data_IF_653962795547
#
_entry.id   IF_653962795547
#
_cell.length_a   1.000
_cell.length_b   1.000
_cell.length_c   1.000
_cell.angle_alpha   90.00
_cell.angle_beta   90.00
_cell.angle_gamma   90.00
#
_symmetry.space_group_name_H-M   'P 1'
#
loop_
_entity.id
_entity.type
_entity.pdbx_description
1 polymer ?
#
# COMPACT_ATOMS: atom_id res chain seq x y z
N UNK A 1 -7.59 15.27 -14.44
CA UNK A 1 -7.53 16.00 -15.60
C UNK A 1 -8.41 14.12 -16.91
N UNK A 2 -8.40 14.60 -18.12
CA UNK A 2 -8.91 13.88 -19.41
C UNK A 2 -8.43 13.91 -20.25
N UNK A 3 -7.66 12.59 -20.89
CA UNK A 3 -6.45 12.89 -21.79
C UNK A 3 -6.81 11.84 -23.19
N UNK A 4 -6.93 12.53 -23.83
CA UNK A 4 -7.64 11.19 -25.40
C UNK A 4 -6.30 11.12 -26.00
N UNK A 5 -6.04 9.68 -26.38
CA UNK A 5 -4.88 9.10 -26.77
C UNK A 5 -6.27 8.89 -28.68
N UNK A 6 -5.96 9.00 -29.37
CA UNK A 6 -4.90 10.22 -30.20
C UNK A 6 -5.55 11.22 -30.83
N UNK A 7 -5.23 12.39 -31.17
CA UNK A 7 -5.55 13.48 -31.93
C UNK A 7 -6.80 12.55 -32.98
N UNK A 8 -6.11 12.13 -34.08
CA UNK A 8 -6.78 11.47 -34.70
C UNK A 8 -5.73 9.80 -35.31
N UNK A 9 -6.68 9.75 -36.23
CA UNK A 9 -6.14 8.07 -36.23
C UNK A 9 -5.09 7.75 -37.35
N UNK A 10 -4.35 6.85 -36.25
CA UNK A 10 -2.97 6.23 -36.92
C UNK A 10 -2.77 6.15 -38.12
N UNK A 11 -1.94 6.80 -39.52
CA UNK A 11 -1.88 6.61 -40.42
C UNK A 11 -0.53 5.26 -40.46
N UNK A 12 0.06 5.36 -39.95
CA UNK A 12 1.68 4.50 -39.96
C UNK A 12 2.20 3.66 -38.99
N UNK A 13 2.93 2.58 -39.03
CA UNK A 13 2.91 1.55 -37.95
C UNK A 13 1.83 0.12 -37.91
N UNK A 14 2.14 -0.35 -37.07
CA UNK A 14 1.37 -1.46 -36.69
C UNK A 14 0.10 -1.10 -36.05
N UNK A 15 -0.35 -0.42 -35.80
CA UNK A 15 -1.14 0.57 -35.14
C UNK A 15 -2.53 1.04 -35.73
N UNK A 16 -2.40 1.14 -36.86
CA UNK A 16 -3.18 1.82 -38.14
C UNK A 16 -4.24 1.41 -38.09
N UNK A 17 -5.06 0.61 -36.82
CA UNK A 17 -6.72 0.50 -36.78
C UNK A 17 -6.76 1.31 -35.36
N UNK A 18 -6.02 1.95 -34.41
CA UNK A 18 -6.25 2.53 -33.40
C UNK A 18 -7.11 3.68 -33.90
N UNK A 19 -8.12 3.70 -33.28
CA UNK A 19 -9.04 5.46 -33.84
C UNK A 19 -8.24 6.55 -32.73
N UNK A 20 -7.86 7.46 -33.32
CA UNK A 20 -8.51 9.07 -32.62
C UNK A 20 -9.47 9.83 -32.30
N UNK A 21 -9.65 10.95 -31.55
CA UNK A 21 -11.06 11.76 -32.29
C UNK A 21 -11.54 11.84 -33.38
N UNK A 22 -10.27 12.07 -34.09
CA UNK A 22 -10.43 12.27 -35.39
C UNK A 22 -10.48 10.86 -36.62
N UNK A 23 -11.50 10.91 -37.70
CA UNK A 23 -11.23 10.06 -38.74
C UNK A 23 -10.44 9.83 -39.16
N UNK A 24 -9.63 8.70 -40.19
CA UNK A 24 -8.54 8.36 -40.50
C UNK A 24 -8.37 9.71 -42.20
N UNK A 25 -10.04 9.88 -42.32
CA UNK A 25 -9.43 11.33 -43.52
C UNK A 25 -9.30 12.93 -42.54
N UNK A 26 -9.09 12.62 -41.50
CA UNK A 26 -9.04 13.62 -40.71
C UNK A 26 -10.26 14.31 -40.43
N UNK A 27 -11.56 13.97 -40.98
CA UNK A 27 -12.74 14.66 -41.16
C UNK A 27 -13.46 13.92 -39.29
N UNK A 28 -14.64 14.86 -38.52
CA UNK A 28 -14.96 14.60 -37.39
C UNK A 28 -15.89 13.40 -37.46
N UNK A 29 -16.80 13.15 -36.29
CA UNK A 29 -17.40 11.87 -36.47
C UNK A 29 -17.83 12.05 -35.00
N UNK A 30 -18.99 11.10 -34.85
CA UNK A 30 -19.44 11.15 -33.77
C UNK A 30 -18.67 10.92 -31.90
N UNK A 31 -17.55 11.04 -32.16
CA UNK A 31 -16.60 10.88 -30.83
C UNK A 31 -15.64 12.08 -30.82
N UNK A 32 -16.04 12.75 -31.81
CA UNK A 32 -15.58 14.19 -32.09
C UNK A 32 -16.62 14.97 -31.35
N UNK A 33 -17.44 14.88 -31.99
CA UNK A 33 -19.02 15.49 -31.26
C UNK A 33 -19.31 15.39 -29.38
N UNK A 34 -18.89 13.99 -29.25
CA UNK A 34 -18.93 13.66 -28.07
C UNK A 34 -18.33 14.36 -26.99
N UNK A 35 -16.92 14.65 -27.36
CA UNK A 35 -15.70 14.79 -26.90
C UNK A 35 -15.60 16.32 -26.84
N UNK A 36 -16.34 16.86 -27.93
CA UNK A 36 -16.78 18.60 -27.75
C UNK A 36 -17.99 18.78 -26.51
N UNK A 37 -18.97 18.12 -26.58
CA UNK A 37 -19.86 18.22 -25.55
C UNK A 37 -19.35 18.31 -23.98
N UNK A 38 -18.54 16.69 -24.35
CA UNK A 38 -17.78 16.89 -22.60
C UNK A 38 -16.93 18.13 -22.37
N UNK A 39 -16.46 18.26 -23.63
CA UNK A 39 -14.88 19.44 -23.23
C UNK A 39 -16.28 21.10 -23.12
N UNK A 40 -17.45 21.15 -23.33
CA UNK A 40 -17.94 22.57 -23.06
C UNK A 40 -18.94 22.03 -21.41
N UNK A 41 -19.10 21.03 -21.29
CA UNK A 41 -19.90 20.83 -20.16
C UNK A 41 -18.56 20.95 -18.54
N UNK A 42 -17.17 20.33 -19.07
CA UNK A 42 -16.26 20.58 -18.25
C UNK A 42 -16.06 22.31 -18.28
N UNK A 43 -15.85 23.12 -19.54
CA UNK A 43 -15.77 24.31 -18.98
C UNK A 43 -16.61 25.12 -18.62
N UNK A 44 -17.70 24.92 -18.86
CA UNK A 44 -18.75 25.42 -17.40
C UNK A 44 -18.85 25.10 -16.48
N UNK A 45 -18.47 23.92 -15.67
CA UNK A 45 -17.66 23.32 -14.21
C UNK A 45 -16.58 23.08 -13.77
N UNK A 46 -15.25 23.31 -14.83
CA UNK A 46 -13.73 23.25 -15.00
C UNK A 46 -13.47 24.12 -13.18
N UNK A 47 -13.85 25.49 -13.67
CA UNK A 47 -13.26 26.33 -11.93
C UNK A 47 -13.66 26.23 -10.99
N UNK A 48 -15.25 25.50 -10.50
CA UNK A 48 -15.42 24.70 -9.08
C UNK A 48 -14.88 23.38 -8.82
N UNK A 49 -14.24 22.49 -10.07
CA UNK A 49 -13.68 21.25 -9.54
C UNK A 49 -12.13 21.34 -9.51
N UNK A 50 -11.49 22.92 -9.99
CA UNK A 50 -10.14 23.39 -9.91
C UNK A 50 -9.89 23.28 -8.79
N UNK A 51 -8.52 22.32 -8.16
CA UNK A 51 -8.09 22.22 -6.76
C UNK A 51 -8.71 21.53 -5.79
N UNK A 52 -9.76 20.90 -6.11
CA UNK A 52 -10.56 19.49 -5.59
C UNK A 52 -9.77 18.62 -4.60
N UNK A 53 -9.41 18.29 -3.69
CA UNK A 53 -8.58 17.65 -2.99
C UNK A 53 -9.26 17.11 -1.83
N UNK A 54 -9.06 15.94 -2.09
CA UNK A 54 -9.90 15.08 -0.77
C UNK A 54 -8.78 14.72 0.42
N UNK A 55 -8.93 14.97 1.65
CA UNK A 55 -8.12 14.43 2.48
C UNK A 55 -8.50 13.35 2.94
N UNK A 56 -7.32 12.36 3.13
CA UNK A 56 -7.98 11.07 3.40
C UNK A 56 -7.24 11.02 4.82
N UNK A 57 -8.08 10.18 5.42
CA UNK A 57 -7.50 9.96 6.94
C UNK A 57 -7.12 8.17 7.08
N UNK A 58 -6.41 7.94 6.20
CA UNK A 58 -5.59 6.55 6.11
C UNK A 58 -4.74 6.68 5.42
N UNK A 59 -3.37 5.96 5.43
CA UNK A 59 -2.26 5.76 4.42
C UNK A 59 -1.83 4.51 4.02
N UNK A 60 -1.54 4.11 3.27
CA UNK A 60 -0.77 2.47 2.59
C UNK A 60 0.38 2.99 2.12
N UNK A 61 1.70 2.64 3.63
CA UNK A 61 2.92 2.51 2.73
C UNK A 61 3.61 1.81 2.00
N UNK A 62 4.15 2.47 0.99
CA UNK A 62 5.34 1.39 0.30
C UNK A 62 6.42 1.90 0.22
N UNK A 63 7.54 1.10 -0.29
CA UNK A 63 8.61 1.01 0.32
C UNK A 63 9.61 0.20 -0.81
N UNK A 64 10.39 0.85 -1.77
CA UNK A 64 11.04 0.08 -2.49
C UNK A 64 11.93 -0.54 -2.13
N UNK A 65 12.65 -0.57 -1.31
CA UNK A 65 14.14 -0.81 -0.34
C UNK A 65 13.09 -2.57 0.05
N UNK A 66 11.76 -2.31 0.93
CA UNK A 66 11.19 -3.29 1.30
C UNK A 66 10.71 -4.15 -0.11
N UNK A 67 10.25 -4.02 -1.22
CA UNK A 67 9.75 -4.47 -2.49
C UNK A 67 11.31 -5.35 -2.85
N UNK A 68 12.45 -4.63 -2.83
CA UNK A 68 13.49 -5.24 -3.15
C UNK A 68 14.30 -6.50 -2.14
N UNK A 69 13.63 -6.03 -1.04
CA UNK A 69 14.44 -7.05 -0.29
C UNK A 69 13.50 -8.83 -0.39
N UNK A 70 12.35 -8.67 -1.02
CA UNK A 70 11.23 -9.33 -0.99
C UNK A 70 11.46 -10.32 -2.34
N UNK A 71 11.95 -8.98 -3.00
CA UNK A 71 12.59 -9.86 -4.70
C UNK A 71 13.89 -10.85 -4.50
N UNK A 72 14.82 -10.14 -3.59
CA UNK A 72 15.54 -11.08 -3.35
C UNK A 72 15.87 -11.81 -2.45
N UNK A 73 14.89 -12.11 -1.28
CA UNK A 73 15.14 -13.20 -0.57
C UNK A 73 13.27 -13.77 -0.33
N UNK A 74 12.48 -14.24 -1.40
CA UNK A 74 11.24 -14.45 -1.90
C UNK A 74 10.82 -15.44 -0.29
N UNK A 75 9.68 -15.31 0.25
CA UNK A 75 8.88 -15.74 1.34
C UNK A 75 8.58 -17.02 0.48
N UNK A 76 8.18 -16.94 -0.62
CA UNK A 76 7.37 -18.12 -1.20
C UNK A 76 7.43 -17.45 -3.34
N UNK A 77 7.77 -18.37 -3.94
CA UNK A 77 7.29 -17.99 -5.57
C UNK A 77 6.41 -17.49 -5.71
N UNK A 78 5.34 -17.95 -5.46
CA UNK A 78 3.82 -17.28 -5.98
C UNK A 78 3.51 -15.97 -4.71
N UNK A 79 4.36 -15.70 -4.02
CA UNK A 79 3.66 -14.45 -3.00
C UNK A 79 4.98 -13.02 -3.51
N UNK A 80 4.56 -12.33 -3.83
CA UNK A 80 5.15 -11.19 -4.03
C UNK A 80 5.03 -9.76 -3.16
N UNK A 81 6.04 -8.84 -2.92
CA UNK A 81 5.52 -7.56 -1.86
C UNK A 81 4.46 -7.08 -2.38
N UNK A 82 4.00 -6.57 -4.06
CA UNK A 82 2.82 -6.28 -4.11
C UNK A 82 1.71 -7.16 -3.85
N UNK A 83 1.55 -7.97 -3.69
CA UNK A 83 0.83 -9.28 -3.38
C UNK A 83 0.06 -8.83 -2.22
N UNK A 84 1.11 -8.68 -1.00
CA UNK A 84 0.63 -7.84 0.17
C UNK A 84 0.45 -6.70 0.55
N UNK A 85 0.51 -5.50 -0.32
CA UNK A 85 0.21 -4.11 -0.49
C UNK A 85 -1.31 -4.11 -1.43
N UNK A 86 -1.37 -5.32 -1.67
CA UNK A 86 -2.88 -5.29 -2.64
C UNK A 86 -4.05 -5.90 -1.62
N UNK A 87 -3.63 -6.87 -0.68
CA UNK A 87 -4.67 -7.35 0.32
C UNK A 87 -4.82 -6.65 1.07
N UNK A 88 -3.65 -6.00 1.58
CA UNK A 88 -4.45 -4.89 2.72
C UNK A 88 -4.69 -3.49 2.20
N UNK A 89 -4.74 -2.88 0.45
CA UNK A 89 -5.44 -2.19 -0.06
C UNK A 89 -7.28 -2.65 -0.17
N UNK A 90 -7.16 -3.73 -0.65
CA UNK A 90 -8.28 -4.10 -1.12
C UNK A 90 -9.48 -4.66 -0.33
N UNK A 91 -8.75 -4.60 1.29
CA UNK A 91 -9.81 -4.92 2.53
C UNK A 91 -10.43 -3.39 2.90
N UNK A 92 -9.64 -2.07 2.45
CA UNK A 92 -9.94 -0.66 3.08
C UNK A 92 -10.67 -0.61 1.39
N UNK A 93 -10.74 -0.80 0.40
CA UNK A 93 -11.80 -0.59 -0.71
C UNK A 93 -12.69 -0.90 -0.61
N UNK A 94 -12.77 -2.61 -0.26
CA UNK A 94 -14.62 -3.25 0.19
C UNK A 94 -15.26 -3.08 1.30
N UNK A 95 -14.62 -2.09 2.49
CA UNK A 95 -14.72 -1.18 3.39
C UNK A 95 -15.32 0.20 2.95
N UNK A 96 -14.88 0.29 1.46
CA UNK A 96 -15.16 2.00 0.76
C UNK A 96 -14.32 3.02 1.93
N UNK A 97 -13.22 2.36 2.35
CA UNK A 97 -12.27 3.62 2.82
C UNK A 97 -11.26 3.97 1.71
N UNK A 98 -11.49 5.56 1.65
CA UNK A 98 -10.26 6.23 0.91
C UNK A 98 -8.94 6.26 1.22
N UNK A 99 -7.66 5.95 1.07
CA UNK A 99 -6.94 5.82 1.35
C UNK A 99 -5.79 6.49 0.34
N UNK A 100 -4.69 7.27 0.89
CA UNK A 100 -3.16 8.00 0.32
C UNK A 100 -2.70 6.43 0.07
N UNK A 101 -1.92 5.91 -1.15
CA UNK A 101 -0.77 5.40 -1.45
C UNK A 101 0.59 6.17 -1.06
N UNK A 102 0.87 6.12 -0.49
CA UNK A 102 2.40 6.83 -0.04
C UNK A 102 3.53 6.67 0.02
N UNK A 103 4.83 6.83 -0.79
CA UNK A 103 6.04 6.20 0.07
C UNK A 103 6.91 6.81 1.50
N UNK A 104 7.54 5.86 1.85
CA UNK A 104 7.91 5.91 3.07
C UNK A 104 8.36 7.42 3.29
N UNK A 105 9.65 7.95 2.26
CA UNK A 105 9.61 9.23 2.40
C UNK A 105 9.20 10.42 3.00
N UNK A 106 7.82 10.60 1.86
CA UNK A 106 6.77 10.94 1.34
C UNK A 106 5.90 11.43 2.97
N UNK A 107 5.87 10.19 4.19
CA UNK A 107 5.40 10.44 5.08
C UNK A 107 6.35 10.31 6.11
N UNK A 108 7.94 10.28 6.27
CA UNK A 108 8.46 10.78 6.68
C UNK A 108 8.61 12.84 6.19
N UNK A 109 8.66 13.14 5.51
CA UNK A 109 8.19 14.70 5.14
C UNK A 109 6.70 15.23 5.95
N UNK A 110 6.15 14.12 6.28
CA UNK A 110 4.47 14.80 6.84
C UNK A 110 5.01 14.27 8.24
N UNK A 111 5.46 13.25 8.77
CA UNK A 111 5.64 13.58 10.27
C UNK A 111 6.66 14.78 10.38
N UNK A 112 7.33 15.32 9.88
CA UNK A 112 8.14 16.54 9.67
C UNK A 112 7.46 18.06 10.39
N UNK A 113 5.81 17.84 9.45
CA UNK A 113 5.29 18.78 9.71
C UNK A 113 4.25 18.97 10.75
N UNK A 114 3.96 17.46 10.48
CA UNK A 114 2.82 17.22 12.05
C UNK A 114 3.24 15.69 12.53
N UNK A 115 2.76 15.56 13.74
CA UNK A 115 2.98 14.47 14.06
C UNK A 115 2.02 12.93 14.71
N UNK A 116 0.93 13.58 13.70
CA UNK A 116 -0.30 12.66 13.26
C UNK A 116 -0.86 12.85 12.23
N UNK A 117 -0.32 13.01 11.02
CA UNK A 117 -1.11 13.12 9.38
C UNK A 117 -1.96 12.35 8.95
N UNK A 118 -2.10 11.19 9.75
CA UNK A 118 -3.18 10.34 9.34
C UNK A 118 -3.62 10.18 10.71
N UNK A 119 -4.92 9.26 10.88
CA UNK A 119 -5.60 8.96 11.62
C UNK A 119 -4.94 7.04 11.87
N UNK A 120 -5.60 6.63 10.44
CA UNK A 120 -4.29 4.99 10.20
C UNK A 120 -3.24 5.18 9.50
N UNK A 121 -2.51 4.28 9.41
CA UNK A 121 -0.96 3.94 8.92
C UNK A 121 -1.70 2.52 9.10
N UNK A 122 -1.04 2.32 7.37
CA UNK A 122 -1.39 0.74 6.96
C UNK A 122 0.12 0.72 6.48
N UNK A 123 1.19 -0.71 7.41
CA UNK A 123 2.32 -1.07 6.66
C UNK A 123 2.61 -2.19 6.09
N UNK A 124 2.31 -2.48 4.68
CA UNK A 124 1.89 -3.85 4.12
C UNK A 124 3.77 -4.39 4.01
N UNK A 125 3.82 -4.91 4.74
CA UNK A 125 5.28 -5.71 4.66
C UNK A 125 6.66 -4.80 4.80
N UNK A 126 6.68 -3.90 5.39
CA UNK A 126 7.54 -2.56 5.27
C UNK A 126 8.74 -3.07 6.14
N UNK A 127 9.42 -3.74 5.53
CA UNK A 127 10.65 -4.92 5.96
C UNK A 127 11.73 -3.82 6.31
N UNK A 128 12.03 -2.51 5.26
CA UNK A 128 13.20 -1.86 5.85
C UNK A 128 12.79 -0.90 6.40
N UNK A 129 13.43 -0.60 7.67
CA UNK A 129 13.24 0.93 8.04
C UNK A 129 14.36 1.28 8.72
N UNK A 130 14.22 2.72 8.84
CA UNK A 130 15.39 3.37 9.77
C UNK A 130 15.02 3.41 11.41
N UNK A 131 15.91 3.80 12.27
CA UNK A 131 15.60 3.57 13.95
C UNK A 131 14.73 5.67 13.84
N UNK A 132 14.98 6.77 12.97
CA UNK A 132 14.31 7.12 13.09
C UNK A 132 12.87 7.25 12.82
N UNK A 133 12.75 6.79 11.61
CA UNK A 133 11.70 5.93 11.33
C UNK A 133 10.34 5.64 12.18
N UNK A 134 10.92 4.80 12.86
CA UNK A 134 10.47 3.71 14.00
C UNK A 134 9.99 4.79 15.40
N UNK A 135 11.11 5.81 15.53
CA UNK A 135 10.66 6.72 16.67
C UNK A 135 9.59 7.86 16.27
N UNK A 136 9.52 8.34 14.90
CA UNK A 136 8.36 8.93 14.72
C UNK A 136 7.07 8.52 14.36
N UNK A 137 7.29 6.65 14.09
CA UNK A 137 6.00 6.14 14.23
C UNK A 137 4.99 5.57 15.98
N UNK A 138 6.66 5.23 16.58
CA UNK A 138 6.19 5.63 18.12
C UNK A 138 5.11 6.75 17.91
N UNK A 139 5.55 7.53 18.35
CA UNK A 139 5.20 8.82 18.17
C UNK A 139 3.81 9.25 17.58
N UNK A 140 3.76 8.76 16.84
CA UNK A 140 2.16 8.98 15.95
C UNK A 140 1.09 7.92 16.42
N UNK A 141 1.58 6.59 17.29
CA UNK A 141 1.09 6.31 18.14
C UNK A 141 0.48 6.70 19.13
N UNK A 142 1.51 7.65 19.82
CA UNK A 142 1.48 8.11 21.11
C UNK A 142 0.17 9.61 21.22
N UNK A 143 0.83 9.87 19.65
CA UNK A 143 -0.52 10.77 19.67
C UNK A 143 -1.75 10.24 19.41
N UNK A 144 -2.52 9.00 19.28
CA UNK A 144 -3.69 8.27 19.36
C UNK A 144 -3.73 7.88 17.85
N UNK A 145 -2.49 7.74 17.00
CA UNK A 145 -2.65 7.27 15.76
C UNK A 145 -3.04 5.54 15.84
N UNK A 146 -3.20 5.11 14.43
CA UNK A 146 -3.49 3.17 14.77
C UNK A 146 -2.73 3.07 13.51
N UNK A 147 -1.96 1.84 13.65
CA UNK A 147 -0.87 1.71 13.09
C UNK A 147 -1.27 0.01 12.80
N UNK A 148 -1.51 -0.54 11.46
CA UNK A 148 -2.52 -1.80 11.04
C UNK A 148 -1.40 -2.66 10.38
N UNK A 149 -0.14 -3.32 10.59
CA UNK A 149 1.15 -4.41 9.78
C UNK A 149 0.76 -5.57 9.94
N UNK A 150 1.36 -5.84 8.29
CA UNK A 150 1.37 -7.02 8.24
C UNK A 150 2.62 -8.04 8.83
N UNK A 151 2.87 -9.20 8.45
CA UNK A 151 3.88 -10.28 8.67
C UNK A 151 5.27 -9.19 7.96
N UNK A 152 6.24 -9.44 8.17
CA UNK A 152 7.84 -8.72 7.74
C UNK A 152 7.60 -7.18 7.77
N UNK A 153 7.07 -7.20 8.77
CA UNK A 153 7.35 -5.26 8.71
C UNK A 153 8.29 -5.06 9.95
N UNK A 154 9.37 -4.16 9.97
CA UNK A 154 10.01 -3.24 10.92
C UNK A 154 11.09 -4.76 11.57
N UNK A 155 11.76 -5.21 10.06
CA UNK A 155 12.63 -6.07 10.20
C UNK A 155 14.22 -5.89 9.78
N UNK A 156 14.27 -5.39 9.21
CA UNK A 156 15.84 -4.65 8.71
C UNK A 156 16.00 -3.12 8.44
N UNK A 157 17.48 -2.83 8.53
CA UNK A 157 17.85 -1.56 8.38
C UNK A 157 17.59 -0.81 7.00
N UNK A 158 18.15 0.28 6.20
CA UNK A 158 17.77 0.85 5.18
C UNK A 158 18.65 0.30 4.47
N UNK A 159 19.98 -0.67 5.26
CA UNK A 159 21.23 -1.62 4.09
C UNK A 159 20.84 -3.08 3.95
N UNK A 160 19.23 -3.18 4.45
CA UNK A 160 19.24 -4.36 4.48
C UNK A 160 19.51 -5.61 5.37
N UNK A 161 20.41 -4.88 6.67
CA UNK A 161 20.18 -5.70 7.81
C UNK A 161 20.03 -5.87 8.30
N UNK A 162 19.59 -7.16 9.46
CA UNK A 162 18.70 -7.61 9.91
C UNK A 162 18.87 -7.50 11.24
N UNK A 163 17.86 -6.39 12.27
CA UNK A 163 18.19 -6.01 13.67
C UNK A 163 18.04 -7.40 14.18
N UNK A 164 19.19 -7.11 15.42
CA UNK A 164 19.53 -8.08 16.05
C UNK A 164 18.78 -8.76 17.38
N UNK A 165 17.93 -7.30 17.32
CA UNK A 165 16.59 -7.38 18.43
C UNK A 165 15.69 -8.27 18.60
N UNK A 166 14.68 -7.97 19.35
CA UNK A 166 13.25 -8.98 19.25
C UNK A 166 12.48 -8.27 17.90
N UNK A 167 11.95 -9.26 17.37
CA UNK A 167 10.98 -8.23 16.22
C UNK A 167 9.62 -8.16 16.50
N UNK A 168 8.86 -7.07 16.27
CA UNK A 168 9.14 -6.37 15.69
C UNK A 168 10.01 -5.12 15.83
N UNK A 169 11.28 -5.02 15.05
CA UNK A 169 12.17 -3.67 15.53
C UNK A 169 11.92 -2.83 16.47
N UNK A 170 12.29 -2.41 17.22
CA UNK A 170 11.66 -1.04 18.35
C UNK A 170 10.05 -0.62 18.69
N UNK A 171 9.08 -1.47 17.69
CA UNK A 171 7.80 -1.73 17.70
C UNK A 171 6.98 -2.98 18.98
N UNK A 172 7.77 -3.28 19.82
CA UNK A 172 7.35 -4.12 20.42
C UNK A 172 5.94 -4.06 21.06
N UNK A 173 6.70 -2.58 22.07
CA UNK A 173 5.71 -2.23 22.73
C UNK A 173 4.38 -1.42 22.39
N UNK A 174 4.18 -0.67 21.09
CA UNK A 174 2.97 -0.57 20.60
C UNK A 174 2.73 -1.61 19.89
N UNK A 175 3.13 -2.44 19.46
CA UNK A 175 2.12 -3.52 19.24
C UNK A 175 1.64 -4.26 20.51
N UNK A 176 2.19 -4.31 21.81
CA UNK A 176 1.83 -5.24 22.70
C UNK A 176 2.45 -6.43 22.12
N UNK A 177 3.33 -6.98 21.68
CA UNK A 177 3.47 -8.55 21.15
C UNK A 177 4.75 -8.20 20.39
N UNK A 178 5.92 -9.45 20.19
CA UNK A 178 6.84 -9.90 19.88
C UNK A 178 7.17 -11.07 19.16
N UNK A 179 7.98 -11.39 18.33
CA UNK A 179 8.33 -12.66 18.11
C UNK A 179 10.12 -12.35 17.81
N UNK A 180 10.18 -14.05 17.64
CA UNK A 180 11.99 -14.49 17.16
C UNK A 180 12.06 -15.75 15.93
N UNK A 181 10.52 -16.22 15.95
CA UNK A 181 10.78 -17.04 14.68
C UNK A 181 9.74 -16.95 13.93
N UNK A 182 9.77 -17.71 12.55
CA UNK A 182 8.80 -17.95 11.73
C UNK A 182 9.16 -18.83 10.81
N UNK A 183 7.75 -19.63 9.63
CA UNK A 183 8.04 -20.51 9.82
C UNK A 183 7.19 -20.69 8.47
N UNK A 184 7.19 -21.76 7.52
CA UNK A 184 6.14 -21.95 6.43
C UNK A 184 5.07 -22.86 7.16
N UNK A 185 3.69 -22.28 6.76
CA UNK A 185 2.82 -22.68 7.86
C UNK A 185 2.50 -24.47 7.90
N UNK A 186 2.88 -24.71 6.56
CA UNK A 186 2.14 -26.23 6.42
C UNK A 186 1.23 -26.81 6.66
N UNK A 187 0.38 -27.17 7.84
CA UNK A 187 -0.65 -27.09 7.74
C UNK A 187 -1.47 -26.76 8.73
N UNK A 188 -1.27 -25.59 9.27
CA UNK A 188 -1.93 -24.61 10.34
C UNK A 188 -2.94 -23.99 9.70
N UNK A 189 -3.91 -23.87 10.83
CA UNK A 189 -4.96 -23.00 10.68
C UNK A 189 -5.17 -21.79 11.21
N UNK A 190 -6.18 -20.94 10.62
CA UNK A 190 -6.51 -19.94 11.69
C UNK A 190 -8.02 -19.77 11.38
N UNK A 191 -9.03 -19.86 12.66
CA UNK A 191 -10.32 -19.98 12.63
C UNK A 191 -11.01 -20.81 11.61
N UNK A 192 -10.12 -21.90 11.66
CA UNK A 192 -10.53 -22.87 10.34
C UNK A 192 -10.19 -22.49 9.31
N UNK A 193 -9.30 -21.51 8.35
CA UNK A 193 -8.74 -21.40 7.14
C UNK A 193 -7.45 -21.32 7.05
N UNK A 194 -6.81 -22.29 6.17
CA UNK A 194 -5.23 -22.38 6.13
C UNK A 194 -4.36 -20.90 6.01
N UNK A 195 -3.86 -21.07 6.82
CA UNK A 195 -2.31 -19.96 6.31
C UNK A 195 -1.67 -20.77 5.43
N UNK A 196 -1.65 -19.52 4.45
CA UNK A 196 -0.75 -19.53 3.20
C UNK A 196 0.36 -18.83 3.31
N UNK A 197 1.99 -19.35 2.47
CA UNK A 197 2.67 -18.76 2.55
C UNK A 197 4.03 -18.38 4.05
N UNK A 198 3.59 -17.88 5.07
CA UNK A 198 4.70 -17.43 5.49
C UNK A 198 3.74 -17.34 7.67
N UNK A 199 4.06 -17.28 8.40
CA UNK A 199 3.57 -17.72 10.08
C UNK A 199 4.53 -17.12 10.81
N UNK A 200 4.74 -15.92 11.11
CA UNK A 200 5.30 -15.87 12.52
C UNK A 200 4.66 -16.11 13.51
N UNK A 201 5.78 -16.78 14.70
CA UNK A 201 5.49 -17.22 15.38
C UNK A 201 5.02 -15.86 16.84
N UNK A 202 3.80 -15.58 16.97
CA UNK A 202 3.69 -14.32 17.51
C UNK A 202 3.76 -14.31 19.34
N UNK A 203 4.51 -13.80 19.72
CA UNK A 203 4.45 -13.93 21.89
C UNK A 203 3.49 -12.87 21.92
N UNK A 204 2.05 -12.78 22.63
CA UNK A 204 1.77 -11.89 23.43
C UNK A 204 2.20 -10.97 24.34
N UNK A 205 2.15 -9.75 24.77
CA UNK A 205 2.34 -9.45 25.98
C UNK A 205 1.00 -8.40 26.65
N UNK A 206 0.96 -7.75 25.98
CA UNK A 206 0.07 -6.60 26.32
C UNK A 206 -1.15 -6.48 25.26
N UNK A 207 -1.06 -7.25 24.29
CA UNK A 207 -1.60 -7.18 23.12
C UNK A 207 -3.17 -7.77 23.30
N UNK A 208 -4.53 -8.21 22.77
CA UNK A 208 -5.45 -8.88 22.89
C UNK A 208 -5.24 -10.01 21.27
N UNK A 209 -5.13 -11.16 22.28
CA UNK A 209 -5.54 -11.59 20.89
C UNK A 209 -6.50 -12.14 20.25
N UNK A 210 -6.72 -12.20 18.91
CA UNK A 210 -7.91 -12.06 18.61
C UNK A 210 -7.85 -13.98 17.94
N UNK A 211 -7.58 -14.06 17.33
CA UNK A 211 -7.08 -15.44 16.65
C UNK A 211 -6.15 -16.09 16.95
N UNK A 212 -5.66 -17.44 17.05
CA UNK A 212 -4.53 -18.04 17.24
C UNK A 212 -4.26 -19.77 16.09
N UNK A 213 -3.02 -19.80 15.72
CA UNK A 213 -2.62 -20.52 14.98
C UNK A 213 -3.36 -22.29 15.64
N UNK A 214 -3.75 -22.93 15.06
CA UNK A 214 -4.26 -24.32 15.61
C UNK A 214 -3.05 -25.11 14.92
N UNK A 215 -2.49 -25.02 16.38
CA UNK A 215 -1.07 -26.01 15.70
C UNK A 215 -0.98 -26.35 17.60
N UNK A 216 -0.04 -27.77 17.35
CA UNK A 216 0.37 -27.98 18.65
C UNK A 216 1.45 -27.35 19.42
N UNK A 217 1.97 -26.87 19.18
CA UNK A 217 3.76 -26.19 19.68
C UNK A 217 3.32 -24.50 19.32
N UNK A 218 2.40 -23.99 18.11
CA UNK A 218 2.60 -22.40 18.42
C UNK A 218 1.53 -21.70 17.38
#
# INVERSE_FOLDING_TARGET
>A
GVLYWNWHSIHDGYETYWKGVLSHDLSTNPVYEEAGEFGREIARFGRETLCISRKNQVAVVIDNQSLSSFNWFPIDKDLSYNDVVRWMYDCLYEMNISCDIIDIHQLEEKFDQEQKPYQMIVTPALYSVSDAFVQKMKGFVQAGGVVVSSFKSFVADRQLSVYSDVQPHGMTDCFGMSYNQFTEPGRATVAGENILYFAELLKPDTAQVIESYEHKYW
#
